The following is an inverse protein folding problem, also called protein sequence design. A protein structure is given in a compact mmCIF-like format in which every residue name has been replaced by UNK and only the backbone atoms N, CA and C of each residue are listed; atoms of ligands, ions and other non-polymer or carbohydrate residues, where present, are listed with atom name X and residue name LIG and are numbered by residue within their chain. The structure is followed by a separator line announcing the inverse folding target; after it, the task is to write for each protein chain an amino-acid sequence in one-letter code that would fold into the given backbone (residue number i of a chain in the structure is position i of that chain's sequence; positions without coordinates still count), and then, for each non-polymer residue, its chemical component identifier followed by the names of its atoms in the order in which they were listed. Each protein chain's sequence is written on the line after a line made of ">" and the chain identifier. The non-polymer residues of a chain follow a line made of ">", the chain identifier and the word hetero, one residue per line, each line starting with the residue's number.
data_IF_714709102662
#
_entry.id   IF_714709102662
#
_cell.length_a   1.000
_cell.length_b   1.000
_cell.length_c   1.000
_cell.angle_alpha   90.00
_cell.angle_beta   90.00
_cell.angle_gamma   90.00
#
_symmetry.space_group_name_H-M   'P 1'
#
loop_
_entity.id
_entity.type
_entity.pdbx_description
1 polymer ?
#
# COMPACT_ATOMS: atom_id res chain seq x y z
N UNK A 1 -10.56 -16.04 -15.01
CA UNK A 1 -10.69 -14.35 -14.56
C UNK A 1 -11.35 -13.93 -13.59
N UNK A 2 -10.12 -14.15 -12.49
CA UNK A 2 -10.34 -13.50 -10.93
C UNK A 2 -10.93 -11.96 -10.94
N UNK A 3 -12.36 -12.11 -10.77
CA UNK A 3 -12.56 -10.33 -11.00
C UNK A 3 -11.46 -9.51 -9.62
N UNK A 4 -11.10 -8.46 -10.65
CA UNK A 4 -10.63 -7.60 -9.76
C UNK A 4 -11.15 -6.53 -8.96
N UNK A 5 -11.41 -7.03 -7.65
CA UNK A 5 -12.04 -6.57 -6.02
C UNK A 5 -11.11 -5.67 -5.57
N UNK A 6 -9.91 -4.98 -6.70
CA UNK A 6 -8.96 -4.52 -6.33
C UNK A 6 -8.83 -3.38 -7.28
N UNK A 7 -8.09 -2.20 -6.89
CA UNK A 7 -7.94 -0.47 -7.42
C UNK A 7 -6.31 -1.03 -7.02
N UNK A 8 -5.31 -0.56 -8.68
CA UNK A 8 -4.29 -0.51 -7.94
C UNK A 8 -3.75 1.16 -9.16
N UNK A 9 -2.79 1.57 -7.72
CA UNK A 9 -1.99 2.51 -8.48
C UNK A 9 -0.76 2.29 -8.80
N UNK A 10 -0.08 2.80 -10.08
CA UNK A 10 1.62 2.76 -9.63
C UNK A 10 2.40 3.87 -9.92
N UNK A 11 2.84 4.53 -9.32
CA UNK A 11 4.14 5.43 -9.08
C UNK A 11 5.50 5.30 -9.61
N UNK A 12 5.47 5.79 -10.49
CA UNK A 12 7.25 5.44 -10.64
C UNK A 12 7.63 7.37 -10.68
N UNK A 13 8.91 7.18 -9.72
CA UNK A 13 9.55 8.77 -9.71
C UNK A 13 11.42 7.86 -9.85
N UNK A 14 11.91 8.55 -11.31
CA UNK A 14 13.06 9.20 -11.56
C UNK A 14 14.04 10.21 -11.05
N UNK A 15 14.78 9.57 -10.39
CA UNK A 15 16.11 10.50 -9.70
C UNK A 15 17.21 10.90 -10.46
N UNK A 16 17.27 10.06 -11.82
CA UNK A 16 18.27 10.56 -12.70
C UNK A 16 17.84 12.16 -13.21
N UNK A 17 16.89 12.33 -13.22
CA UNK A 17 16.23 14.06 -13.74
C UNK A 17 16.19 14.92 -13.88
N UNK A 18 17.04 15.15 -12.11
CA UNK A 18 17.87 16.24 -11.59
C UNK A 18 18.90 16.40 -12.23
N UNK A 19 19.09 17.62 -13.34
CA UNK A 19 20.47 17.66 -14.09
C UNK A 19 21.61 18.43 -13.08
N UNK A 20 22.37 17.03 -12.68
CA UNK A 20 23.61 17.05 -11.82
C UNK A 20 24.80 17.03 -12.91
N UNK A 21 25.65 17.83 -12.86
CA UNK A 21 26.72 18.54 -13.35
C UNK A 21 27.56 17.23 -13.82
N UNK A 22 27.83 16.64 -14.78
CA UNK A 22 28.38 15.48 -15.09
C UNK A 22 30.36 15.26 -14.89
N UNK A 23 30.33 16.19 -13.34
CA UNK A 23 32.04 16.44 -13.73
C UNK A 23 32.58 15.55 -12.08
N UNK A 24 31.32 14.79 -11.76
CA UNK A 24 32.19 13.87 -10.21
C UNK A 24 31.42 12.65 -10.39
N UNK A 25 31.41 11.75 -10.84
CA UNK A 25 30.87 10.33 -10.82
C UNK A 25 31.80 9.20 -9.95
N UNK A 26 31.56 9.70 -8.63
CA UNK A 26 31.83 8.60 -7.46
C UNK A 26 30.02 8.13 -7.40
N UNK A 27 29.72 7.17 -7.43
CA UNK A 27 28.43 6.61 -6.96
C UNK A 27 28.01 7.20 -5.43
N UNK A 28 27.72 8.38 -5.47
CA UNK A 28 26.97 8.65 -3.98
C UNK A 28 25.96 7.49 -4.27
N UNK A 29 25.83 6.49 -2.68
CA UNK A 29 24.85 5.57 -2.87
C UNK A 29 23.62 6.18 -2.46
N UNK A 30 22.92 6.71 -3.31
CA UNK A 30 21.70 7.30 -3.43
C UNK A 30 21.10 6.57 -1.96
N UNK A 31 20.21 7.76 -0.84
CA UNK A 31 19.64 7.53 0.23
C UNK A 31 18.60 6.56 0.20
N UNK A 32 18.68 4.88 -0.19
CA UNK A 32 18.07 4.69 -0.19
C UNK A 32 16.84 4.23 1.01
N UNK A 33 16.95 4.77 1.91
CA UNK A 33 16.36 4.68 3.00
C UNK A 33 15.02 5.49 3.09
N UNK A 34 15.77 6.08 2.88
CA UNK A 34 14.74 7.93 2.70
C UNK A 34 13.14 7.98 2.20
N UNK A 35 12.98 7.33 1.25
CA UNK A 35 11.51 7.45 0.80
C UNK A 35 10.82 6.29 1.51
N UNK A 36 11.06 5.19 2.14
CA UNK A 36 10.86 3.90 2.64
C UNK A 36 10.14 4.50 4.31
N UNK A 37 10.93 4.96 4.94
CA UNK A 37 10.71 5.35 6.20
C UNK A 37 9.97 6.83 5.80
N UNK A 38 10.04 7.80 5.25
CA UNK A 38 8.91 9.10 4.86
C UNK A 38 7.62 8.33 4.51
N UNK A 39 7.76 7.33 3.87
CA UNK A 39 6.25 6.62 3.16
C UNK A 39 5.49 5.86 4.26
N UNK A 40 6.20 5.09 4.76
CA UNK A 40 5.73 4.33 6.73
C UNK A 40 5.04 5.48 7.26
N UNK A 41 5.66 6.62 7.47
CA UNK A 41 5.34 7.42 8.42
C UNK A 41 4.09 8.25 7.89
N UNK A 42 3.76 8.91 6.22
CA UNK A 42 2.76 9.27 5.72
C UNK A 42 1.91 8.19 6.26
N UNK A 43 1.75 7.06 5.99
CA UNK A 43 0.74 6.14 6.08
C UNK A 43 0.02 6.15 7.08
N UNK A 44 1.15 5.39 8.35
CA UNK A 44 0.88 5.63 9.92
C UNK A 44 -0.30 6.99 9.91
N UNK A 45 0.21 8.21 9.48
CA UNK A 45 -0.29 9.37 9.79
C UNK A 45 -1.84 9.27 8.88
N UNK A 46 -1.85 8.92 7.69
CA UNK A 46 -3.13 8.75 6.70
C UNK A 46 -4.33 7.36 7.45
N UNK A 47 -3.39 6.44 8.15
CA UNK A 47 -4.59 5.54 8.90
C UNK A 47 -4.80 5.99 10.41
N UNK A 48 -4.53 6.98 10.82
CA UNK A 48 -4.35 7.69 12.12
C UNK A 48 -6.02 8.38 11.64
N UNK A 49 -6.34 8.79 10.68
CA UNK A 49 -7.54 9.76 10.07
C UNK A 49 -8.74 8.49 9.41
N UNK A 50 -7.82 7.45 9.04
CA UNK A 50 -8.90 6.27 7.78
C UNK A 50 -8.52 4.93 8.74
N UNK A 51 -8.95 4.98 10.18
CA UNK A 51 -8.49 3.14 10.77
C UNK A 51 -9.03 2.16 9.81
N UNK A 52 -10.21 2.32 9.16
CA UNK A 52 -10.55 1.29 8.43
C UNK A 52 -9.83 0.42 7.03
N UNK A 53 -8.44 1.91 6.62
CA UNK A 53 -7.57 1.55 5.62
C UNK A 53 -6.81 0.28 6.15
N UNK A 54 -6.20 0.29 7.67
CA UNK A 54 -5.36 -0.99 8.41
C UNK A 54 -6.71 -2.00 9.12
N UNK A 55 -7.79 -1.98 8.10
CA UNK A 55 -9.02 -2.86 8.44
C UNK A 55 -8.99 -4.24 8.12
N UNK A 56 -9.36 -5.35 8.44
CA UNK A 56 -9.34 -6.60 7.82
C UNK A 56 -10.96 -6.69 6.98
N UNK A 57 -10.74 -6.92 5.80
CA UNK A 57 -12.42 -7.96 4.95
C UNK A 57 -12.43 -8.95 6.30
N UNK A 58 -13.82 -9.08 6.41
CA UNK A 58 -14.03 -10.67 7.26
C UNK A 58 -15.54 -10.79 6.54
N UNK A 59 -15.97 -12.01 6.03
CA UNK A 59 -17.08 -12.55 5.98
C UNK A 59 -17.65 -12.66 7.35
N UNK A 60 -19.09 -11.86 7.63
CA UNK A 60 -19.91 -12.25 8.38
C UNK A 60 -21.54 -13.46 8.02
N UNK A 61 -20.98 -14.77 8.84
CA UNK A 61 -22.18 -15.33 8.19
C UNK A 61 -23.36 -15.17 8.72
N UNK A 62 -23.71 -14.78 9.39
CA UNK A 62 -24.81 -14.35 10.50
C UNK A 62 -25.87 -13.57 9.80
N UNK A 63 -25.52 -12.76 8.88
CA UNK A 63 -26.23 -11.50 7.79
C UNK A 63 -26.07 -12.08 6.07
N UNK A 64 -25.15 -12.65 6.02
CA UNK A 64 -24.46 -13.12 4.45
C UNK A 64 -24.15 -11.95 4.00
N UNK A 65 -22.82 -11.11 4.98
CA UNK A 65 -22.29 -9.95 4.22
C UNK A 65 -21.08 -9.84 4.56
N UNK A 66 -20.24 -9.14 3.55
CA UNK A 66 -18.63 -9.05 3.93
C UNK A 66 -19.13 -7.38 5.01
N UNK A 67 -18.13 -7.64 5.67
CA UNK A 67 -17.45 -6.22 6.72
C UNK A 67 -16.18 -6.28 7.08
N UNK A 68 -15.81 -4.60 7.03
CA UNK A 68 -14.36 -4.38 7.48
C UNK A 68 -14.51 -4.35 9.48
N UNK A 69 -13.64 -5.22 9.82
CA UNK A 69 -13.30 -5.09 11.21
C UNK A 69 -12.11 -4.50 10.86
N UNK A 70 -12.23 -3.30 11.74
CA UNK A 70 -10.96 -2.17 11.98
C UNK A 70 -10.82 -1.96 13.52
N UNK A 71 -9.69 -1.10 13.79
CA UNK A 71 -9.12 -0.82 14.86
C UNK A 71 -10.18 0.76 15.71
N UNK A 72 -10.87 0.12 16.54
CA UNK A 72 -11.69 1.53 16.88
C UNK A 72 -10.52 1.75 17.85
N UNK A 73 -10.12 3.18 17.62
CA UNK A 73 -8.86 3.54 18.63
C UNK A 73 -9.93 4.45 19.58
N UNK A 74 -10.14 3.91 20.70
CA UNK A 74 -10.58 4.15 21.83
C UNK A 74 -10.47 6.13 22.03
N UNK A 75 -11.38 6.65 22.02
CA UNK A 75 -11.28 7.80 22.84
C UNK A 75 -10.97 7.68 24.13
N UNK A 76 -9.91 8.16 24.99
CA UNK A 76 -9.51 8.12 26.47
C UNK A 76 -10.30 8.95 27.07
N UNK A 77 -11.37 8.42 27.16
CA UNK A 77 -12.82 8.91 28.12
C UNK A 77 -13.85 7.33 28.71
N UNK A 78 -13.94 7.18 29.68
CA UNK A 78 -14.18 6.46 30.19
C UNK A 78 -14.86 4.95 29.72
N UNK A 79 -14.54 3.97 30.42
CA UNK A 79 -15.25 2.99 31.29
C UNK A 79 -15.56 1.80 30.37
N UNK A 80 -14.91 0.23 31.21
CA UNK A 80 -15.79 -0.69 30.54
C UNK A 80 -14.86 -1.45 29.37
N UNK A 81 -14.29 -2.42 29.49
CA UNK A 81 -14.09 -3.61 28.89
C UNK A 81 -15.13 -4.24 28.18
N UNK A 82 -15.06 -5.06 26.90
CA UNK A 82 -14.08 -5.84 26.25
C UNK A 82 -14.65 -5.92 24.54
N UNK A 83 -13.83 -5.50 23.90
CA UNK A 83 -14.19 -5.81 22.67
C UNK A 83 -13.01 -6.39 22.01
N UNK A 84 -12.19 -6.80 22.23
CA UNK A 84 -10.36 -7.92 22.10
C UNK A 84 -11.33 -8.73 21.27
N UNK A 85 -11.32 -8.39 19.98
CA UNK A 85 -10.87 -9.74 18.73
C UNK A 85 -10.66 -11.06 20.00
N UNK A 86 -11.14 -12.30 19.98
CA UNK A 86 -10.80 -13.23 20.39
C UNK A 86 -10.56 -14.48 19.87
N UNK A 87 -9.61 -13.36 18.74
CA UNK A 87 -8.85 -14.50 17.73
C UNK A 87 -7.33 -13.65 17.41
N UNK A 88 -6.12 -14.06 17.71
CA UNK A 88 -5.16 -13.27 17.75
C UNK A 88 -4.46 -12.19 16.25
N UNK A 89 -5.71 -11.70 15.16
CA UNK A 89 -5.06 -11.51 14.19
C UNK A 89 -5.12 -9.85 14.90
N UNK A 90 -3.69 -9.48 14.33
CA UNK A 90 -3.54 -8.36 14.54
C UNK A 90 -4.17 -7.38 13.25
N UNK A 91 -4.78 -6.34 13.76
CA UNK A 91 -4.93 -5.30 12.82
C UNK A 91 -3.96 -4.44 12.01
N UNK A 92 -3.76 -4.36 10.63
CA UNK A 92 -2.71 -3.61 10.25
C UNK A 92 -2.59 -3.41 8.87
N UNK A 93 -1.96 -3.04 7.89
CA UNK A 93 -1.65 -2.62 7.03
C UNK A 93 -0.57 -3.46 6.34
N UNK A 94 -0.47 -4.17 5.18
CA UNK A 94 0.27 -5.07 4.63
C UNK A 94 1.45 -3.94 4.06
N UNK A 95 2.63 -3.79 4.61
CA UNK A 95 3.70 -3.04 3.59
C UNK A 95 5.07 -3.73 3.49
N UNK A 96 5.31 -3.74 1.94
CA UNK A 96 6.65 -4.52 1.49
C UNK A 96 7.46 -3.90 1.19
N UNK A 97 8.53 -4.27 1.48
CA UNK A 97 9.89 -3.42 0.79
C UNK A 97 10.26 -4.05 0.04
N UNK A 98 10.56 -3.97 -1.47
CA UNK A 98 11.07 -4.74 -2.84
C UNK A 98 12.22 -3.81 -2.95
N UNK A 99 13.66 -4.69 -3.76
CA UNK A 99 14.69 -4.46 -4.15
C UNK A 99 14.64 -4.74 -5.91
N UNK A 100 14.64 -4.23 -6.87
CA UNK A 100 14.81 -4.77 -8.12
C UNK A 100 15.83 -4.29 -8.85
N UNK A 101 17.06 -5.63 -9.18
CA UNK A 101 18.46 -5.18 -9.93
C UNK A 101 18.00 -4.78 -11.58
N UNK A 102 17.05 -4.33 -11.86
CA UNK A 102 16.76 -3.80 -13.31
C UNK A 102 16.70 -1.89 -12.70
N UNK A 103 17.04 -1.47 -13.65
CA UNK A 103 16.34 0.12 -13.69
C UNK A 103 14.92 0.37 -14.38
N UNK A 104 14.60 1.72 -13.63
CA UNK A 104 12.98 1.72 -14.17
C UNK A 104 13.07 1.91 -15.82
N UNK A 105 14.13 2.81 -16.54
CA UNK A 105 13.76 2.19 -18.17
C UNK A 105 13.89 0.51 -18.91
N UNK A 106 14.99 -0.46 -17.78
CA UNK A 106 14.43 -1.81 -18.19
C UNK A 106 13.17 -2.06 -18.20
N UNK A 107 12.36 -1.84 -17.39
CA UNK A 107 10.71 -1.86 -17.01
C UNK A 107 9.76 -1.55 -18.77
N UNK A 108 10.67 -0.59 -19.98
CA UNK A 108 9.97 -0.35 -20.25
C UNK A 108 8.40 0.60 -20.51
N UNK A 109 7.50 0.45 -21.28
CA UNK A 109 6.32 1.03 -21.41
C UNK A 109 5.59 0.86 -20.38
N UNK A 110 5.56 1.47 -19.14
CA UNK A 110 4.62 1.06 -17.74
C UNK A 110 3.40 1.33 -17.64
N UNK A 111 2.53 2.25 -18.96
CA UNK A 111 1.22 2.25 -19.22
C UNK A 111 0.49 1.03 -20.03
N UNK A 112 1.41 0.29 -20.74
CA UNK A 112 0.97 -1.22 -21.48
C UNK A 112 1.21 -2.04 -19.87
N UNK A 113 0.09 -3.37 -19.92
CA UNK A 113 0.09 -4.29 -18.29
C UNK A 113 0.90 -5.31 -19.25
N UNK A 114 1.89 -5.18 -18.62
CA UNK A 114 2.91 -6.66 -19.14
C UNK A 114 3.32 -7.06 -17.60
N UNK A 115 3.82 -8.44 -17.64
CA UNK A 115 3.54 -9.74 -16.77
C UNK A 115 4.88 -9.57 -16.01
N UNK A 116 6.14 -8.38 -16.36
CA UNK A 116 7.24 -7.96 -15.36
C UNK A 116 6.39 -6.75 -13.80
N UNK A 117 5.58 -5.96 -14.98
CA UNK A 117 4.70 -5.20 -13.94
C UNK A 117 3.98 -5.71 -12.81
N UNK A 118 4.12 -7.17 -12.58
CA UNK A 118 2.98 -8.03 -11.37
C UNK A 118 3.95 -8.49 -10.21
N UNK A 119 5.03 -8.31 -10.77
CA UNK A 119 5.93 -8.10 -9.64
C UNK A 119 6.38 -6.66 -8.93
N UNK A 120 5.54 -5.64 -9.08
CA UNK A 120 5.47 -4.46 -8.56
C UNK A 120 4.10 -4.65 -7.42
N UNK A 121 3.47 -5.34 -7.52
CA UNK A 121 2.29 -5.61 -6.57
C UNK A 121 2.84 -5.51 -4.99
N UNK A 122 2.15 -5.51 -4.24
CA UNK A 122 2.08 -6.22 -3.07
C UNK A 122 2.11 -7.75 -3.57
N UNK A 123 2.76 -9.00 -2.61
CA UNK A 123 2.26 -10.46 -2.72
C UNK A 123 1.15 -10.17 -2.39
N UNK A 124 0.62 -11.37 -3.08
CA UNK A 124 -1.40 -11.90 -2.77
C UNK A 124 -1.41 -11.60 -1.04
N UNK A 125 -2.31 -11.08 -0.50
CA UNK A 125 -2.89 -10.97 1.00
C UNK A 125 -3.47 -12.48 1.54
N UNK A 126 -3.20 -12.38 2.60
CA UNK A 126 -3.90 -13.97 3.14
C UNK A 126 -5.57 -13.56 2.41
N UNK A 127 -6.20 -14.99 2.18
CA UNK A 127 -7.58 -14.91 1.75
C UNK A 127 -8.60 -15.16 2.73
N UNK A 128 -9.71 -14.39 2.96
CA UNK A 128 -11.36 -14.92 3.51
C UNK A 128 -12.01 -15.60 2.01
N UNK A 129 -12.88 -16.28 2.54
CA UNK A 129 -13.62 -16.97 1.60
C UNK A 129 -15.07 -16.02 1.79
N UNK A 130 -16.03 -15.91 1.05
CA UNK A 130 -17.59 -15.50 0.98
C UNK A 130 -17.92 -16.30 0.93
N UNK A 131 -19.63 -16.78 0.88
CA UNK A 131 -20.92 -17.47 0.80
C UNK A 131 -20.68 -18.21 -0.18
N UNK A 132 -20.10 -17.96 -1.83
CA UNK A 132 -20.69 -18.51 -2.99
C UNK A 132 -19.23 -19.41 -2.81
N UNK A 133 -17.69 -19.35 -2.09
CA UNK A 133 -16.54 -19.87 -2.05
C UNK A 133 -15.51 -19.30 -2.54
N UNK A 134 -15.86 -17.86 -3.25
CA UNK A 134 -15.19 -16.63 -3.61
C UNK A 134 -13.82 -16.58 -2.65
N UNK A 135 -12.27 -16.30 -3.01
CA UNK A 135 -11.15 -15.56 -1.92
C UNK A 135 -11.70 -14.62 -2.15
N UNK A 136 -11.51 -13.91 -1.60
CA UNK A 136 -11.21 -12.13 -0.79
C UNK A 136 -10.06 -12.38 -0.20
N UNK A 137 -9.55 -11.60 -1.08
CA UNK A 137 -8.39 -11.10 0.41
C UNK A 137 -8.30 -10.19 1.75
N UNK A 138 -7.69 -10.67 2.52
CA UNK A 138 -8.19 -10.18 3.92
C UNK A 138 -7.81 -8.68 4.55
N UNK A 139 -6.42 -8.42 3.92
CA UNK A 139 -6.58 -7.00 3.90
C UNK A 139 -7.38 -5.79 3.13
N UNK A 140 -7.71 -4.51 4.14
CA UNK A 140 -8.07 -3.41 3.62
C UNK A 140 -7.19 -2.81 1.85
N UNK A 141 -6.35 -2.98 2.58
CA UNK A 141 -5.13 -2.14 1.94
C UNK A 141 -3.55 -2.83 1.93
N UNK A 142 -3.07 -2.64 0.76
CA UNK A 142 -1.43 -3.48 1.20
C UNK A 142 -0.51 -2.66 0.14
N UNK A 143 0.94 -2.18 0.54
CA UNK A 143 1.33 -1.24 -0.12
C UNK A 143 2.71 -2.25 -0.15
N UNK A 144 3.35 -1.81 -1.38
CA UNK A 144 4.61 -2.10 -1.88
C UNK A 144 5.50 -1.06 -2.77
N UNK A 145 6.47 -0.73 -1.80
CA UNK A 145 7.73 0.38 -2.29
C UNK A 145 8.93 -0.28 -2.82
N UNK A 146 9.18 -0.28 -4.27
CA UNK A 146 9.84 -1.37 -4.93
C UNK A 146 11.18 -0.13 -4.98
N UNK A 147 12.39 -0.32 -4.83
CA UNK A 147 13.63 0.36 -5.30
C UNK A 147 14.42 -0.14 -6.55
N UNK A 148 15.16 1.00 -7.32
CA UNK A 148 15.21 -0.03 -8.47
C UNK A 148 16.82 0.54 -8.25
N UNK A 149 18.09 -0.41 -9.12
CA UNK A 149 19.49 0.03 -9.25
C UNK A 149 19.82 0.85 -9.71
N UNK A 150 18.94 2.07 -10.35
CA UNK A 150 19.19 3.37 -11.03
C UNK A 150 18.45 4.11 -9.95
N UNK A 151 18.52 3.87 -8.61
CA UNK A 151 18.19 5.03 -7.61
C UNK A 151 16.54 5.13 -7.81
N UNK A 152 16.48 5.20 -8.41
CA UNK A 152 14.47 5.12 -9.16
C UNK A 152 13.82 4.64 -7.78
N UNK A 153 12.65 4.86 -7.77
CA UNK A 153 11.05 3.86 -7.15
C UNK A 153 9.94 4.01 -7.79
N UNK A 154 9.42 2.57 -7.30
CA UNK A 154 8.26 2.44 -7.38
C UNK A 154 7.29 2.49 -6.00
N UNK A 155 5.75 3.32 -6.21
CA UNK A 155 5.01 2.60 -5.56
C UNK A 155 3.27 2.29 -5.98
N UNK A 156 3.32 1.38 -5.54
CA UNK A 156 2.12 0.42 -5.79
C UNK A 156 1.08 0.44 -4.46
N UNK A 157 -0.27 0.27 -4.44
CA UNK A 157 -1.11 -0.20 -3.77
C UNK A 157 -2.09 -1.09 -3.77
N UNK A 158 -2.64 -1.89 -3.40
CA UNK A 158 -3.78 -2.26 -3.68
C UNK A 158 -5.07 -2.26 -2.61
N UNK A 159 -6.04 -1.86 -3.27
CA UNK A 159 -7.24 -1.65 -1.91
C UNK A 159 -8.88 -2.27 -2.58
N UNK A 160 -9.23 -3.23 -1.56
CA UNK A 160 -10.21 -4.21 -1.44
C UNK A 160 -11.84 -2.68 -1.90
N UNK A 161 -12.33 -3.14 -2.95
CA UNK A 161 -13.47 -2.58 -3.92
C UNK A 161 -14.74 -2.47 -3.00
N UNK A 162 -14.83 -3.27 -1.70
CA UNK A 162 -16.10 -2.69 -0.76
C UNK A 162 -15.36 -1.90 -0.03
N UNK A 163 -14.24 -1.03 0.12
CA UNK A 163 -13.96 0.03 0.65
C UNK A 163 -13.50 1.27 -0.97
N UNK A 164 -13.67 1.33 -2.14
CA UNK A 164 -12.93 1.85 -3.06
C UNK A 164 -13.37 3.21 -2.77
N UNK A 165 -14.99 3.40 -2.64
CA UNK A 165 -15.69 4.81 -2.85
C UNK A 165 -14.24 5.98 -1.88
N UNK A 166 -13.74 5.61 -1.05
CA UNK A 166 -13.13 6.36 0.17
C UNK A 166 -11.96 6.61 -0.68
N UNK A 167 -11.05 5.71 -1.73
CA UNK A 167 -10.38 5.55 -2.27
C UNK A 167 -9.52 7.02 -3.17
N UNK A 168 -10.15 7.90 -3.34
CA UNK A 168 -10.06 9.32 -4.35
C UNK A 168 -9.50 10.19 -3.14
N UNK A 169 -10.23 10.19 -2.18
CA UNK A 169 -10.12 10.93 -0.68
C UNK A 169 -8.62 10.57 0.26
N UNK A 170 -8.29 9.13 0.06
CA UNK A 170 -6.83 8.62 0.62
C UNK A 170 -6.02 8.54 0.00
N UNK A 171 -5.50 8.65 -1.44
CA UNK A 171 -4.69 9.04 -2.60
C UNK A 171 -4.30 10.85 -2.21
N UNK A 172 -5.25 11.42 -2.31
CA UNK A 172 -4.86 12.60 -1.84
C UNK A 172 -4.27 13.20 -0.47
N UNK A 173 -4.15 12.48 -0.01
CA UNK A 173 -3.58 12.94 1.38
C UNK A 173 -2.27 11.87 1.81
N UNK A 174 -2.14 10.86 1.28
CA UNK A 174 -1.31 10.54 1.46
C UNK A 174 0.27 11.12 0.65
N UNK A 175 -0.73 11.30 -0.88
CA UNK A 175 0.18 11.99 -2.01
C UNK A 175 0.72 13.31 -1.60
N UNK A 176 0.09 14.00 -1.08
CA UNK A 176 0.69 15.95 -0.95
C UNK A 176 1.84 15.46 -0.14
N UNK A 177 1.91 15.12 1.19
CA UNK A 177 3.17 15.39 2.19
C UNK A 177 4.24 14.49 1.23
N UNK A 178 4.29 13.71 0.36
CA UNK A 178 5.13 12.71 -0.12
C UNK A 178 5.50 13.88 -1.46
N UNK A 179 4.53 14.85 -2.26
CA UNK A 179 4.88 15.72 -2.98
C UNK A 179 5.50 17.15 -2.35
N UNK A 180 5.04 17.54 -1.46
CA UNK A 180 5.72 18.77 -0.81
C UNK A 180 7.51 18.01 -0.28
N UNK A 181 7.77 17.00 0.23
CA UNK A 181 8.80 16.83 0.51
C UNK A 181 10.28 15.59 -0.88
N UNK A 182 9.47 15.74 -1.77
CA UNK A 182 10.63 15.15 -3.04
C UNK A 182 11.26 16.06 -3.97
N UNK A 183 10.44 17.41 -3.63
CA UNK A 183 11.40 18.18 -4.52
C UNK A 183 12.38 18.87 -4.09
#
# INVERSE_FOLDING_TARGET
>A
MLYDFYTAVLLVYDVAGQAHDSSSLQPQPAAAGVPVGRLQHAIQEMVAHFPCAAGLVVYNESIDRLEIKYPTYKTPNNGTHSNSPNNGSAYGLAFHVAHANVSLADLGDVSNPQPSLDLLYPPTPPQVTDSNGHPLPRFVMAFQVTTFKCGGFSIRHTCSHVYAVTQLQLSYKIWAPLQEGLV
#
